data_IF_026189062545
#
_entry.id   IF_026189062545
#
_cell.length_a   1.000
_cell.length_b   1.000
_cell.length_c   1.000
_cell.angle_alpha   90.00
_cell.angle_beta   90.00
_cell.angle_gamma   90.00
#
_symmetry.space_group_name_H-M   'P 1'
#
loop_
_entity.id
_entity.type
_entity.pdbx_description
1 polymer ?
#
# COMPACT_ATOMS: atom_id res chain seq x y z
N UNK A 1 -29.74 -7.97 2.50
CA UNK A 1 -29.15 -6.52 2.10
C UNK A 1 -27.52 -7.10 2.39
N UNK A 2 -27.20 -7.32 0.66
CA UNK A 2 -25.23 -6.62 0.54
C UNK A 2 -25.41 -7.25 -0.78
N UNK A 3 -25.65 -6.99 -2.20
CA UNK A 3 -25.29 -6.79 -3.09
C UNK A 3 -24.53 -5.57 -3.84
N UNK A 4 -24.23 -4.64 -3.41
CA UNK A 4 -23.83 -3.70 -3.76
C UNK A 4 -22.12 -3.50 -3.27
N UNK A 5 -21.46 -4.63 -3.65
CA UNK A 5 -20.12 -4.45 -2.74
C UNK A 5 -18.94 -4.79 -4.04
N UNK A 6 -19.49 -5.96 -4.94
CA UNK A 6 -18.35 -6.39 -5.95
C UNK A 6 -18.27 -5.48 -7.02
N UNK A 7 -19.64 -4.94 -7.98
CA UNK A 7 -18.97 -4.55 -8.85
C UNK A 7 -17.96 -3.31 -9.55
N UNK A 8 -17.42 -2.85 -7.95
CA UNK A 8 -15.81 -2.17 -8.59
C UNK A 8 -15.16 -2.61 -8.86
N UNK A 9 -14.74 -4.42 -8.74
CA UNK A 9 -13.73 -5.18 -8.69
C UNK A 9 -13.94 -6.03 -10.04
N UNK A 10 -13.01 -5.70 -10.19
CA UNK A 10 -13.09 -6.42 -12.11
C UNK A 10 -12.65 -7.63 -12.08
N UNK A 11 -11.65 -7.72 -11.52
CA UNK A 11 -10.30 -9.17 -11.40
C UNK A 11 -9.57 -9.53 -10.19
N UNK A 12 -9.46 -10.42 -9.51
CA UNK A 12 -8.57 -11.12 -8.73
C UNK A 12 -7.37 -11.37 -8.98
N UNK A 13 -6.31 -11.84 -8.44
CA UNK A 13 -5.34 -12.65 -8.69
C UNK A 13 -4.59 -12.96 -7.39
N UNK A 14 -3.95 -14.21 -7.68
CA UNK A 14 -3.32 -14.77 -6.65
C UNK A 14 -2.18 -14.80 -6.89
N UNK A 15 -1.49 -14.12 -6.29
CA UNK A 15 0.05 -14.03 -6.37
C UNK A 15 0.86 -14.63 -5.28
N UNK A 16 2.13 -15.49 -5.69
CA UNK A 16 2.62 -16.03 -4.29
C UNK A 16 3.75 -14.81 -3.89
N UNK A 17 4.38 -14.75 -2.68
CA UNK A 17 4.91 -13.71 -2.51
C UNK A 17 6.47 -14.37 -2.97
N UNK A 18 6.72 -15.31 -3.05
CA UNK A 18 8.10 -16.30 -2.86
C UNK A 18 8.82 -15.78 -4.54
N UNK A 19 8.14 -15.04 -5.33
CA UNK A 19 8.29 -14.45 -6.35
C UNK A 19 8.70 -13.26 -6.59
N UNK A 20 8.57 -12.67 -5.30
CA UNK A 20 9.23 -11.18 -5.01
C UNK A 20 9.65 -10.95 -4.00
N UNK A 21 10.63 -10.66 -3.42
CA UNK A 21 11.26 -10.85 -2.09
C UNK A 21 11.05 -9.11 -1.63
N UNK A 22 10.05 -8.49 -2.22
CA UNK A 22 9.87 -6.83 -1.64
C UNK A 22 8.31 -7.36 -1.12
N UNK A 23 7.49 -8.69 -1.29
CA UNK A 23 6.29 -8.47 -0.62
C UNK A 23 6.40 -9.84 0.29
N UNK A 24 7.37 -10.29 0.80
CA UNK A 24 7.50 -11.13 1.64
C UNK A 24 7.21 -10.29 2.72
N UNK A 25 6.90 -11.61 3.95
CA UNK A 25 6.83 -11.24 5.48
C UNK A 25 8.35 -11.69 6.15
N UNK A 26 8.69 -10.79 6.56
CA UNK A 26 10.00 -10.61 7.78
C UNK A 26 9.45 -10.69 9.12
N UNK A 27 9.95 -11.92 9.57
CA UNK A 27 10.00 -12.41 11.12
C UNK A 27 10.93 -12.68 11.99
N UNK A 28 11.11 -12.41 13.25
CA UNK A 28 12.21 -12.79 13.85
C UNK A 28 11.46 -14.05 15.13
N UNK A 29 11.95 -15.06 14.61
CA UNK A 29 12.14 -15.85 15.50
C UNK A 29 12.04 -16.25 17.14
N UNK A 30 11.96 -17.51 17.71
CA UNK A 30 12.18 -17.28 19.35
C UNK A 30 14.08 -17.36 19.30
N UNK A 31 14.78 -17.71 18.01
CA UNK A 31 16.21 -17.74 18.47
C UNK A 31 16.82 -16.04 17.71
N UNK A 32 15.85 -15.41 17.91
CA UNK A 32 16.50 -13.69 16.92
C UNK A 32 16.87 -13.33 15.86
N UNK A 33 16.73 -14.83 14.92
CA UNK A 33 17.24 -14.84 13.82
C UNK A 33 15.79 -14.56 12.65
N UNK A 34 16.27 -13.58 11.61
CA UNK A 34 15.55 -13.13 11.11
C UNK A 34 14.87 -14.16 9.58
N UNK A 35 13.75 -14.45 9.63
CA UNK A 35 12.79 -15.08 8.73
C UNK A 35 12.12 -14.99 7.86
N UNK A 36 12.33 -14.94 6.54
CA UNK A 36 11.37 -14.73 5.32
C UNK A 36 10.07 -15.34 5.32
N UNK A 37 8.71 -15.14 5.65
CA UNK A 37 7.66 -16.05 5.56
C UNK A 37 7.10 -15.37 4.15
N UNK A 38 6.75 -16.68 2.92
CA UNK A 38 6.38 -16.20 1.94
C UNK A 38 5.26 -16.64 2.06
N UNK A 39 4.18 -15.43 1.82
CA UNK A 39 2.30 -16.16 1.91
C UNK A 39 1.77 -15.85 0.69
N UNK A 40 0.68 -16.08 0.36
CA UNK A 40 -0.24 -16.03 -0.86
C UNK A 40 -0.89 -14.50 -0.55
N UNK A 41 -0.59 -13.73 -1.59
CA UNK A 41 -1.60 -12.19 -1.53
C UNK A 41 -2.62 -12.13 -2.36
N UNK A 42 -3.49 -11.69 -2.69
CA UNK A 42 -4.82 -11.31 -3.46
C UNK A 42 -4.46 -10.00 -4.17
N UNK A 43 -4.37 -9.91 -4.73
CA UNK A 43 -4.62 -8.32 -5.68
C UNK A 43 -5.63 -8.62 -6.93
N UNK A 44 -5.79 -6.82 -6.95
CA UNK A 44 -7.33 -6.75 -7.61
C UNK A 44 -7.45 -5.75 -8.71
N UNK A 45 -7.96 -5.87 -9.57
CA UNK A 45 -8.20 -5.15 -10.74
C UNK A 45 -9.34 -4.53 -10.05
N UNK A 46 -9.10 -3.09 -10.06
CA UNK A 46 -10.46 -2.09 -9.49
C UNK A 46 -10.27 -2.23 -8.12
N UNK A 47 -11.00 -1.59 -6.91
CA UNK A 47 -10.63 -0.92 -5.70
C UNK A 47 -12.69 -0.66 -5.17
N UNK A 48 -12.21 -1.42 -3.58
CA UNK A 48 -13.38 -0.41 -3.02
C UNK A 48 -13.08 -0.64 -1.33
N UNK A 49 -11.51 0.00 -1.40
CA UNK A 49 -10.93 -0.32 -0.20
C UNK A 49 -11.64 0.17 1.52
N UNK A 50 -12.40 1.14 1.81
CA UNK A 50 -13.56 0.76 2.44
C UNK A 50 -14.17 -0.47 2.98
N UNK A 51 -14.77 -0.72 1.96
CA UNK A 51 -15.57 -2.17 2.33
C UNK A 51 -14.79 -3.52 2.54
N UNK A 52 -13.53 -3.27 1.62
CA UNK A 52 -12.61 -4.51 2.41
C UNK A 52 -11.94 -4.42 3.15
N UNK A 53 -11.89 -3.17 4.11
CA UNK A 53 -11.40 -3.15 5.25
C UNK A 53 -12.37 -3.66 6.31
N UNK A 54 -14.07 -3.81 6.33
CA UNK A 54 -14.84 -4.11 7.02
C UNK A 54 -14.95 -5.20 6.84
N UNK A 55 -14.61 -6.28 5.88
CA UNK A 55 -14.84 -7.53 6.00
C UNK A 55 -14.12 -7.93 6.70
N UNK A 56 -14.74 -9.27 7.42
CA UNK A 56 -14.30 -10.55 8.04
C UNK A 56 -13.00 -11.03 6.96
N UNK A 57 -12.07 -11.59 7.81
CA UNK A 57 -10.80 -12.47 7.36
C UNK A 57 -9.51 -11.60 6.48
N UNK A 58 -9.45 -9.71 6.32
CA UNK A 58 -8.57 -9.35 5.93
C UNK A 58 -7.85 -8.47 6.91
N UNK A 59 -6.43 -8.78 6.68
CA UNK A 59 -5.29 -8.31 7.27
C UNK A 59 -5.67 -6.51 7.12
N UNK A 60 -6.14 -5.83 8.15
CA UNK A 60 -5.88 -4.20 8.03
C UNK A 60 -4.97 -3.70 7.76
N UNK A 61 -3.56 -4.28 8.65
CA UNK A 61 -2.92 -3.82 8.85
C UNK A 61 -1.62 -3.95 7.73
N UNK A 62 -1.94 -4.61 6.69
CA UNK A 62 -1.17 -5.16 5.40
C UNK A 62 -2.11 -4.85 4.14
N UNK A 63 -3.04 -4.57 3.97
CA UNK A 63 -4.14 -4.64 2.81
C UNK A 63 -3.74 -3.22 2.36
N UNK A 64 -3.31 -2.75 1.12
CA UNK A 64 -2.76 -1.59 0.35
C UNK A 64 -3.82 -1.74 -1.01
N UNK A 65 -4.33 -0.13 -1.07
CA UNK A 65 -4.30 0.37 -2.28
C UNK A 65 -4.26 1.66 -2.78
N UNK A 66 -3.33 1.30 -4.05
CA UNK A 66 -3.20 2.21 -4.98
C UNK A 66 -3.54 3.64 -5.62
N UNK A 67 -4.69 3.87 -5.17
CA UNK A 67 -5.46 4.79 -5.00
C UNK A 67 -5.47 5.75 -4.30
N UNK A 68 -4.76 7.04 -4.22
CA UNK A 68 -4.62 8.07 -3.27
C UNK A 68 -6.18 8.64 -2.62
N UNK A 69 -7.35 8.67 -3.18
CA UNK A 69 -8.30 9.42 -2.96
C UNK A 69 -9.06 8.35 -1.96
N UNK A 70 -9.35 7.05 -2.42
CA UNK A 70 -9.45 6.14 -1.06
C UNK A 70 -8.83 6.08 0.06
N UNK A 71 -7.36 6.35 -0.19
CA UNK A 71 -6.95 6.41 1.03
C UNK A 71 -7.07 7.58 1.98
N UNK A 72 -7.56 9.01 1.21
CA UNK A 72 -7.88 9.72 2.15
C UNK A 72 -9.48 9.80 2.73
N UNK A 73 -10.41 9.57 2.06
CA UNK A 73 -11.90 8.99 2.18
C UNK A 73 -11.80 7.98 3.62
N UNK A 74 -10.89 6.94 3.64
CA UNK A 74 -10.96 5.96 4.61
C UNK A 74 -9.93 6.55 5.78
N UNK A 75 -8.86 6.75 5.83
CA UNK A 75 -7.21 7.49 6.63
C UNK A 75 -7.41 9.51 7.05
N UNK A 76 -6.44 9.35 6.32
CA UNK A 76 -6.24 11.34 6.51
C UNK A 76 -5.12 11.69 5.78
N UNK A 77 -4.70 12.75 5.38
CA UNK A 77 -3.64 13.55 4.58
C UNK A 77 -2.56 12.88 4.90
N UNK A 78 -2.77 12.78 6.61
CA UNK A 78 -1.19 12.14 6.88
C UNK A 78 -0.91 10.50 6.00
N UNK A 79 -1.98 9.99 6.12
CA UNK A 79 -2.08 8.73 5.04
C UNK A 79 -1.58 8.52 3.85
N UNK A 80 -2.37 9.48 3.31
CA UNK A 80 -1.88 9.81 1.80
C UNK A 80 -0.50 10.64 1.50
N UNK A 81 0.38 11.21 2.30
CA UNK A 81 1.27 12.07 2.03
C UNK A 81 2.51 10.36 2.52
N UNK A 82 1.99 9.77 3.95
CA UNK A 82 3.17 8.46 3.34
C UNK A 82 2.99 7.66 1.89
N UNK A 83 1.42 7.36 1.68
CA UNK A 83 1.73 6.64 0.76
C UNK A 83 2.42 6.98 -0.88
N UNK A 84 1.92 8.36 -0.46
CA UNK A 84 2.84 8.71 -1.76
C UNK A 84 4.39 8.73 -1.64
N UNK A 85 4.71 9.27 -0.42
CA UNK A 85 6.22 9.29 -0.17
C UNK A 85 6.87 7.53 -0.76
N UNK A 86 6.34 6.15 -0.17
CA UNK A 86 6.48 5.49 -0.45
C UNK A 86 6.66 4.82 -1.84
N UNK A 87 5.55 5.37 -2.76
CA UNK A 87 5.60 5.10 -4.34
C UNK A 87 6.15 5.31 -4.38
N UNK A 88 6.87 6.93 -4.64
CA UNK A 88 8.27 7.60 -4.81
C UNK A 88 9.57 7.06 -4.56
N UNK A 89 9.91 6.04 -3.48
CA UNK A 89 10.66 5.48 -2.99
C UNK A 89 10.97 4.42 -4.02
N UNK A 90 9.75 3.99 -4.33
CA UNK A 90 9.86 2.48 -4.98
C UNK A 90 10.33 2.94 -6.22
N UNK A 91 9.36 3.62 -6.87
CA UNK A 91 9.36 4.25 -8.30
C UNK A 91 11.24 4.58 -8.67
N UNK A 92 11.67 5.27 -7.46
CA UNK A 92 13.44 5.69 -7.68
C UNK A 92 14.38 4.59 -6.99
N UNK A 93 14.00 3.35 -6.57
CA UNK A 93 14.71 2.58 -6.17
C UNK A 93 14.41 1.25 -7.61
N UNK A 94 13.63 1.82 -8.34
CA UNK A 94 13.41 0.38 -9.08
C UNK A 94 13.89 1.25 -10.57
N UNK A 95 13.94 2.51 -10.56
CA UNK A 95 15.00 3.01 -11.80
C UNK A 95 16.41 3.41 -11.69
N UNK A 96 16.80 3.14 -10.21
CA UNK A 96 18.53 3.29 -9.77
C UNK A 96 18.81 4.41 -9.70
N UNK A 97 17.99 5.69 -9.87
CA UNK A 97 18.45 6.95 -10.18
C UNK A 97 18.74 7.25 -8.48
N UNK A 98 20.10 7.56 -7.96
CA UNK A 98 20.65 8.15 -6.61
C UNK A 98 19.95 9.36 -6.75
N UNK A 99 19.94 10.20 -7.73
CA UNK A 99 19.79 11.92 -7.89
C UNK A 99 18.99 12.48 -7.11
N UNK A 100 17.70 11.98 -6.73
CA UNK A 100 16.07 12.30 -6.58
C UNK A 100 15.88 12.53 -5.28
N UNK A 101 16.59 12.23 -4.16
CA UNK A 101 16.34 12.90 -2.86
C UNK A 101 16.37 14.31 -2.76
N UNK A 102 16.73 15.31 -3.18
CA UNK A 102 16.72 16.58 -2.96
C UNK A 102 15.53 16.98 -3.31
N UNK A 103 15.15 16.85 -4.30
CA UNK A 103 13.27 17.25 -4.57
C UNK A 103 12.57 16.93 -3.57
N UNK A 104 12.28 15.36 -3.06
CA UNK A 104 11.27 14.85 -2.83
C UNK A 104 11.03 15.67 -1.67
N UNK A 105 11.61 16.58 -0.67
CA UNK A 105 11.23 17.43 0.98
C UNK A 105 10.20 18.74 0.12
N UNK A 106 10.62 18.68 -1.19
CA UNK A 106 9.88 20.12 -1.78
C UNK A 106 8.44 20.37 -1.65
N UNK A 107 8.11 18.88 -2.83
CA UNK A 107 6.81 18.26 -3.24
C UNK A 107 6.25 17.88 -2.11
N UNK A 108 6.21 17.19 -1.22
CA UNK A 108 5.89 16.99 0.16
C UNK A 108 5.47 17.77 1.62
N UNK A 109 6.15 18.66 0.92
CA UNK A 109 6.71 20.08 1.40
C UNK A 109 4.84 21.29 1.00
N UNK A 110 5.16 20.87 -0.62
CA UNK A 110 3.91 21.85 -1.08
C UNK A 110 2.55 21.35 -0.79
N UNK A 111 2.42 19.63 -1.17
CA UNK A 111 1.29 18.71 0.00
C UNK A 111 0.99 19.01 0.78
N UNK A 112 1.73 19.42 1.47
CA UNK A 112 1.33 19.33 3.00
C UNK A 112 0.93 20.93 3.66
N UNK A 113 1.43 22.11 2.76
CA UNK A 113 0.61 23.69 2.83
C UNK A 113 -0.94 23.65 2.74
N UNK A 114 -1.03 22.85 1.08
CA UNK A 114 -2.03 22.86 0.99
C UNK A 114 -3.53 22.23 1.79
N UNK A 115 -2.87 21.46 2.55
CA UNK A 115 -4.04 20.84 3.57
C UNK A 115 -4.60 21.33 4.70
N UNK A 116 -3.90 22.47 5.25
CA UNK A 116 -4.15 23.35 6.20
C UNK A 116 -5.72 23.89 5.72
N UNK A 117 -6.83 23.02 6.69
CA UNK A 117 -8.18 23.86 6.57
C UNK A 117 -7.51 24.87 8.39
#
# INVERSE_FOLDING_TARGET
MQHNVIEAIRKVYMVNQKLDKSKTRIQINDNCEIETIAGWMLETDGTSFKIYLATKDIDLRRTYTNDVVEIFDVFSIDAVRKAIEYKMNHIISFDGSMKRSFKKNILLGQLTKIGTV
#
